data_IF_109632313145
#
_entry.id   IF_109632313145
#
_cell.length_a   1.000
_cell.length_b   1.000
_cell.length_c   1.000
_cell.angle_alpha   90.00
_cell.angle_beta   90.00
_cell.angle_gamma   90.00
#
_symmetry.space_group_name_H-M   'P 1'
#
loop_
_entity.id
_entity.type
_entity.pdbx_description
1 polymer ?
#
# COMPACT_ATOMS: atom_id res chain seq x y z
N UNK A 1 -10.60 -10.67 -23.57
CA UNK A 1 -10.40 -10.66 -22.22
C UNK A 1 -11.72 -10.92 -21.19
N UNK A 2 -11.91 -11.59 -20.81
CA UNK A 2 -13.30 -11.74 -19.96
C UNK A 2 -12.60 -12.40 -18.39
N UNK A 3 -12.86 -11.56 -17.06
CA UNK A 3 -12.97 -11.50 -16.07
C UNK A 3 -14.40 -11.97 -15.26
N UNK A 4 -13.60 -13.35 -15.09
CA UNK A 4 -15.08 -14.23 -14.16
C UNK A 4 -15.17 -13.43 -12.60
N UNK A 5 -15.86 -12.70 -12.16
CA UNK A 5 -15.89 -11.82 -11.00
C UNK A 5 -17.02 -12.52 -10.09
N UNK A 6 -16.12 -13.19 -8.83
CA UNK A 6 -16.90 -13.89 -8.05
C UNK A 6 -17.63 -12.89 -7.11
N UNK A 7 -16.96 -12.18 -6.67
CA UNK A 7 -17.57 -10.56 -6.14
C UNK A 7 -16.75 -9.24 -6.55
N UNK A 8 -17.33 -8.55 -6.43
CA UNK A 8 -16.74 -6.96 -6.50
C UNK A 8 -17.45 -5.90 -5.20
N UNK A 9 -16.77 -5.77 -4.37
CA UNK A 9 -17.28 -4.86 -3.19
C UNK A 9 -16.49 -3.53 -3.52
N UNK A 10 -17.17 -2.28 -3.64
CA UNK A 10 -16.56 -0.69 -4.38
C UNK A 10 -17.46 0.27 -3.03
N UNK A 11 -17.27 0.21 -1.74
CA UNK A 11 -17.77 1.36 -1.01
C UNK A 11 -17.00 3.14 -1.41
N UNK A 12 -17.74 4.10 -1.62
CA UNK A 12 -17.44 4.78 -2.57
C UNK A 12 -18.10 6.47 -2.04
N UNK A 13 -17.25 7.31 -1.99
CA UNK A 13 -18.41 8.52 -2.04
C UNK A 13 -17.75 9.08 -2.99
N UNK A 14 -19.12 10.22 -3.91
CA UNK A 14 -19.19 11.25 -4.84
C UNK A 14 -19.46 12.19 -4.70
N UNK A 15 -18.58 13.23 -4.70
CA UNK A 15 -18.96 14.72 -4.13
C UNK A 15 -18.45 16.09 -5.04
N UNK A 16 -19.25 16.32 -5.86
CA UNK A 16 -18.33 17.52 -7.10
C UNK A 16 -17.91 17.38 -7.87
N UNK A 17 -18.14 16.06 -8.20
CA UNK A 17 -17.17 14.83 -9.40
C UNK A 17 -15.80 14.24 -8.59
N UNK A 18 -15.40 14.57 -7.39
CA UNK A 18 -14.32 13.67 -6.79
C UNK A 18 -14.99 12.40 -6.40
N UNK A 19 -14.50 11.14 -6.90
CA UNK A 19 -14.98 10.19 -6.51
C UNK A 19 -13.90 9.59 -5.63
N UNK A 20 -14.02 9.17 -4.27
CA UNK A 20 -12.94 8.41 -3.16
C UNK A 20 -13.31 6.83 -2.56
N UNK A 21 -12.63 6.16 -2.99
CA UNK A 21 -12.88 4.36 -2.47
C UNK A 21 -12.07 4.14 -1.09
N UNK A 22 -12.65 4.49 -0.23
CA UNK A 22 -12.02 3.51 1.25
C UNK A 22 -10.72 2.68 0.84
N UNK A 23 -11.87 1.66 0.42
CA UNK A 23 -11.16 -0.22 0.37
C UNK A 23 -12.17 -0.86 -0.93
N UNK A 24 -12.16 -0.57 -2.31
CA UNK A 24 -12.84 -1.38 -3.18
C UNK A 24 -11.86 -2.73 -3.26
N UNK A 25 -12.60 -3.95 -3.16
CA UNK A 25 -12.38 -5.54 -2.96
C UNK A 25 -13.12 -5.86 -4.36
N UNK A 26 -12.13 -7.16 -4.89
CA UNK A 26 -12.35 -7.58 -5.79
C UNK A 26 -12.16 -9.17 -5.60
N UNK A 27 -12.78 -10.24 -6.04
CA UNK A 27 -12.83 -11.72 -5.82
C UNK A 27 -13.12 -12.40 -6.84
N UNK A 28 -11.80 -12.90 -7.85
CA UNK A 28 -12.15 -13.93 -8.43
C UNK A 28 -11.06 -15.56 -7.87
N UNK A 29 -11.33 -16.53 -8.53
CA UNK A 29 -10.87 -17.84 -8.67
C UNK A 29 -9.37 -17.61 -8.21
N UNK A 30 -8.56 -17.11 -8.83
CA UNK A 30 -6.97 -17.02 -8.97
C UNK A 30 -6.41 -15.37 -8.73
N UNK A 31 -7.22 -14.32 -8.15
CA UNK A 31 -6.77 -12.76 -8.10
C UNK A 31 -7.95 -12.46 -6.81
N UNK A 32 -7.15 -11.76 -6.25
CA UNK A 32 -7.59 -11.19 -5.31
C UNK A 32 -6.92 -9.79 -5.24
N UNK A 33 -7.65 -8.70 -5.40
CA UNK A 33 -7.49 -7.22 -5.46
C UNK A 33 -7.99 -6.08 -4.21
N UNK A 34 -7.38 -5.41 -3.99
CA UNK A 34 -7.84 -4.28 -3.09
C UNK A 34 -7.23 -2.72 -3.65
N UNK A 35 -8.29 -2.07 -3.44
CA UNK A 35 -7.52 -0.55 -4.14
C UNK A 35 -8.50 0.52 -3.51
N UNK A 36 -7.43 1.38 -2.76
CA UNK A 36 -7.70 3.04 -2.55
C UNK A 36 -7.61 3.77 -3.16
N UNK A 37 -7.90 4.77 -2.90
CA UNK A 37 -7.78 6.24 -3.91
C UNK A 37 -8.86 6.57 -4.46
N UNK A 38 -8.87 7.99 -5.16
CA UNK A 38 -9.68 8.60 -5.80
C UNK A 38 -9.88 9.25 -7.36
N UNK A 39 -10.64 9.58 -7.77
CA UNK A 39 -10.77 9.83 -9.44
C UNK A 39 -11.23 11.08 -9.30
N UNK A 40 -10.94 12.39 -10.01
CA UNK A 40 -11.21 13.52 -10.22
C UNK A 40 -12.08 13.13 -11.33
N UNK A 41 -13.09 13.22 -11.47
CA UNK A 41 -14.41 12.74 -12.68
C UNK A 41 -13.93 14.43 -13.59
N UNK A 42 -14.22 15.29 -13.01
CA UNK A 42 -13.93 17.06 -13.74
C UNK A 42 -13.30 17.58 -14.44
N UNK A 43 -11.91 16.84 -13.72
CA UNK A 43 -10.24 17.12 -14.37
C UNK A 43 -9.74 14.99 -14.83
N UNK A 44 -10.71 14.76 -15.21
CA UNK A 44 -10.74 13.38 -15.46
C UNK A 44 -8.73 12.67 -14.64
N UNK A 45 -8.46 12.87 -13.57
CA UNK A 45 -7.38 12.59 -13.21
C UNK A 45 -7.64 11.53 -12.06
N UNK A 46 -6.71 10.62 -12.08
CA UNK A 46 -6.16 9.10 -11.24
C UNK A 46 -5.58 9.24 -10.17
N UNK A 47 -5.51 8.72 -8.85
CA UNK A 47 -4.69 8.07 -8.04
C UNK A 47 -4.70 7.45 -6.89
N UNK A 48 -4.63 6.23 -7.22
CA UNK A 48 -5.45 5.12 -6.84
C UNK A 48 -3.86 4.09 -6.29
N UNK A 49 -3.92 3.32 -5.31
CA UNK A 49 -2.94 2.41 -4.45
C UNK A 49 -4.05 1.08 -4.81
N UNK A 50 -2.73 -0.19 -5.70
CA UNK A 50 -3.91 -1.01 -6.42
C UNK A 50 -2.77 -2.55 -5.22
N UNK A 51 -3.40 -3.26 -5.19
CA UNK A 51 -3.01 -4.17 -4.71
C UNK A 51 -3.01 -5.54 -5.21
N UNK A 52 -3.10 -6.34 -5.93
CA UNK A 52 -3.35 -7.33 -6.62
C UNK A 52 -2.54 -8.68 -6.00
N UNK A 53 -3.35 -9.88 -5.91
CA UNK A 53 -2.66 -10.64 -5.24
C UNK A 53 -2.85 -11.90 -6.06
N UNK A 54 -2.01 -12.47 -6.66
CA UNK A 54 -2.57 -14.03 -7.55
C UNK A 54 -2.38 -15.02 -6.32
N UNK A 55 -3.80 -15.52 -6.84
CA UNK A 55 -3.38 -17.34 -5.82
C UNK A 55 -3.08 -18.55 -5.98
N UNK A 56 -2.43 -18.92 -5.95
CA UNK A 56 -1.63 -20.31 -6.67
C UNK A 56 -2.45 -21.94 -6.46
N UNK A 57 -3.51 -21.51 -5.95
CA UNK A 57 -4.52 -22.80 -5.64
C UNK A 57 -5.74 -23.01 -5.35
N UNK A 58 -6.76 -23.79 -5.84
CA UNK A 58 -7.77 -24.01 -5.44
C UNK A 58 -7.86 -24.99 -4.27
N UNK A 59 -6.83 -25.33 -4.03
CA UNK A 59 -6.69 -26.34 -2.62
C UNK A 59 -7.16 -25.01 -1.08
N UNK A 60 -8.50 -24.72 -1.09
CA UNK A 60 -8.98 -23.74 0.19
C UNK A 60 -10.47 -24.17 -0.15
N UNK A 61 -10.89 -25.05 -0.27
CA UNK A 61 -12.32 -25.34 0.17
C UNK A 61 -12.55 -25.70 1.47
N UNK A 62 -11.80 -25.79 1.69
CA UNK A 62 -12.15 -26.50 3.62
C UNK A 62 -10.96 -26.11 4.89
N UNK A 63 -10.25 -25.30 5.14
CA UNK A 63 -9.08 -25.12 5.43
C UNK A 63 -7.67 -24.01 5.90
N UNK A 64 -7.68 -23.27 6.89
CA UNK A 64 -6.42 -21.87 6.81
C UNK A 64 -5.77 -21.98 6.85
N UNK A 65 -5.11 -22.37 5.37
CA UNK A 65 -3.74 -22.12 4.72
C UNK A 65 -3.69 -21.30 4.01
N UNK A 66 -2.47 -19.93 5.10
CA UNK A 66 -2.45 -18.87 4.16
C UNK A 66 -2.18 -18.98 2.55
N UNK A 67 -2.23 -18.53 1.60
CA UNK A 67 -2.63 -18.47 0.48
C UNK A 67 -1.39 -17.82 -0.07
N UNK A 68 -0.46 -18.87 -0.78
CA UNK A 68 1.00 -18.23 -1.11
C UNK A 68 0.49 -17.97 -2.40
N UNK A 69 0.84 -16.66 -2.98
CA UNK A 69 0.67 -15.63 -3.45
C UNK A 69 1.48 -14.22 -3.71
N UNK A 70 1.84 -14.06 -5.17
CA UNK A 70 2.84 -12.86 -6.07
C UNK A 70 1.67 -11.96 -5.13
N UNK A 71 1.68 -10.77 -4.55
CA UNK A 71 1.43 -9.24 -4.51
C UNK A 71 2.44 -8.38 -5.10
N UNK A 72 2.02 -7.84 -5.84
CA UNK A 72 2.68 -7.18 -6.48
C UNK A 72 1.97 -5.30 -6.55
N UNK A 73 1.79 -4.46 -5.27
CA UNK A 73 1.33 -3.29 -4.96
C UNK A 73 1.85 -2.25 -6.32
N UNK A 74 0.74 -1.66 -7.01
CA UNK A 74 1.11 -0.70 -8.18
C UNK A 74 0.12 0.48 -7.99
N UNK A 75 0.97 1.77 -8.05
CA UNK A 75 -0.03 3.12 -8.09
C UNK A 75 -0.52 3.39 -9.58
N UNK A 76 -1.41 3.80 -8.99
CA UNK A 76 -1.91 4.00 -10.80
C UNK A 76 -3.04 5.78 -10.67
N UNK A 77 -1.34 6.63 -11.69
CA UNK A 77 -1.99 8.32 -11.02
C UNK A 77 -1.99 8.33 -12.90
N UNK A 78 -2.11 9.87 -12.92
CA UNK A 78 -2.42 10.53 -14.05
C UNK A 78 -3.24 10.48 -14.76
N UNK A 79 -4.33 11.03 -15.89
CA UNK A 79 -5.39 11.46 -16.57
C UNK A 79 -5.89 9.70 -17.01
N UNK A 80 -7.55 10.04 -16.85
CA UNK A 80 -8.32 8.67 -17.70
C UNK A 80 -8.23 8.58 -18.99
N UNK A 81 -7.45 9.24 -19.83
CA UNK A 81 -6.85 8.70 -21.09
C UNK A 81 -5.53 8.66 -21.19
N UNK A 82 -4.83 8.92 -19.94
CA UNK A 82 -3.13 8.35 -20.09
C UNK A 82 -2.94 7.58 -18.68
N UNK A 83 -3.44 7.03 -17.99
CA UNK A 83 -3.20 6.51 -16.82
C UNK A 83 -1.70 6.21 -16.83
N UNK A 84 -0.77 6.01 -15.66
CA UNK A 84 0.93 5.92 -15.59
C UNK A 84 0.52 4.69 -14.16
N UNK A 85 1.18 3.50 -14.07
CA UNK A 85 1.27 2.78 -13.85
C UNK A 85 2.75 2.29 -13.23
N UNK A 86 3.12 2.43 -11.68
CA UNK A 86 4.47 2.42 -11.18
C UNK A 86 4.25 0.94 -10.02
N UNK A 87 5.49 0.15 -9.33
CA UNK A 87 5.52 -0.45 -8.43
C UNK A 87 5.35 0.22 -7.36
N UNK A 88 4.66 0.13 -6.30
CA UNK A 88 4.59 0.75 -5.10
C UNK A 88 6.10 0.45 -3.96
N UNK A 89 6.85 0.63 -4.29
CA UNK A 89 8.47 0.16 -3.56
C UNK A 89 7.83 0.49 -2.51
N UNK A 90 7.51 1.66 -1.98
CA UNK A 90 7.39 1.90 -0.64
C UNK A 90 6.73 0.79 0.16
N UNK A 91 5.19 0.23 -0.18
CA UNK A 91 4.81 -0.61 0.04
C UNK A 91 5.55 -2.17 0.09
N UNK A 92 6.08 -1.83 -0.97
CA UNK A 92 7.05 -3.53 -1.41
C UNK A 92 8.35 -3.83 0.18
N UNK A 93 8.80 -2.38 0.19
CA UNK A 93 9.79 -2.64 1.32
C UNK A 93 9.41 -2.69 2.64
N UNK A 94 8.69 -1.55 3.42
CA UNK A 94 7.53 -1.70 4.26
C UNK A 94 7.12 -3.61 4.57
N UNK A 95 6.69 -3.71 3.57
CA UNK A 95 6.36 -5.32 3.79
C UNK A 95 7.06 -6.04 3.96
N UNK A 96 8.60 -5.89 3.32
CA UNK A 96 9.64 -6.78 3.13
C UNK A 96 10.18 -6.71 5.19
N UNK A 97 10.10 -5.16 5.42
CA UNK A 97 10.94 -4.90 7.04
C UNK A 97 9.67 -5.68 7.93
N UNK A 98 8.56 -5.37 7.51
CA UNK A 98 7.82 -6.24 8.84
C UNK A 98 8.00 -7.69 8.86
N UNK A 99 7.75 -8.44 7.67
CA UNK A 99 8.21 -9.76 7.62
C UNK A 99 9.67 -9.95 7.91
N UNK A 100 11.00 -9.49 8.05
CA UNK A 100 11.85 -10.05 8.46
C UNK A 100 12.32 -8.95 10.30
N UNK A 101 11.16 -8.38 10.37
CA UNK A 101 11.36 -7.89 11.86
C UNK A 101 9.92 -7.76 12.43
N UNK A 102 9.51 -8.80 12.75
CA UNK A 102 8.03 -8.80 13.23
C UNK A 102 7.47 -8.36 14.86
N UNK A 103 8.51 -8.10 15.07
CA UNK A 103 8.74 -7.19 16.95
C UNK A 103 8.82 -5.77 16.66
N UNK A 104 9.16 -5.13 15.70
CA UNK A 104 9.41 -3.45 15.75
C UNK A 104 8.41 -3.00 15.84
N UNK A 105 7.96 -2.32 16.70
CA UNK A 105 6.48 -1.34 16.74
C UNK A 105 7.14 0.14 16.85
N UNK A 106 8.40 0.20 16.31
CA UNK A 106 8.81 1.68 15.92
C UNK A 106 8.45 2.09 14.42
N UNK A 107 8.66 1.28 13.23
CA UNK A 107 9.12 1.31 11.79
C UNK A 107 8.09 2.46 11.28
N UNK A 108 6.86 2.76 11.83
CA UNK A 108 5.96 3.63 11.73
C UNK A 108 6.31 5.27 11.66
N UNK A 109 7.23 5.54 12.90
CA UNK A 109 7.79 6.68 13.24
C UNK A 109 9.02 7.11 12.67
N UNK A 110 10.00 5.82 11.90
CA UNK A 110 10.91 5.72 11.56
C UNK A 110 11.11 6.70 10.24
N UNK A 111 10.15 6.12 9.59
CA UNK A 111 10.14 6.02 7.54
C UNK A 111 9.56 7.73 8.11
N UNK A 112 10.30 8.87 7.41
CA UNK A 112 9.90 10.26 7.16
C UNK A 112 8.73 9.88 6.77
N UNK A 113 7.68 10.52 6.24
CA UNK A 113 6.56 11.15 5.45
C UNK A 113 7.80 11.86 4.86
N UNK A 114 7.99 11.58 3.46
CA UNK A 114 8.68 12.97 2.90
C UNK A 114 7.81 13.64 1.77
N UNK A 115 6.48 14.26 2.70
CA UNK A 115 5.68 15.27 2.11
C UNK A 115 5.59 16.69 3.24
N UNK A 116 6.65 17.09 3.75
CA UNK A 116 7.07 18.37 4.34
C UNK A 116 8.78 18.59 4.65
N UNK A 117 9.08 19.07 3.68
CA UNK A 117 10.36 20.02 3.73
C UNK A 117 9.66 21.57 4.24
N UNK A 118 10.16 21.60 5.53
CA UNK A 118 11.96 22.54 5.46
C UNK A 118 11.95 22.43 7.02
N UNK A 119 11.45 21.74 8.76
CA UNK A 119 11.90 22.59 9.62
C UNK A 119 12.54 20.89 10.95
N UNK A 120 12.71 20.07 9.79
CA UNK A 120 12.79 18.63 10.89
C UNK A 120 14.59 18.23 11.23
N UNK A 121 15.36 18.67 9.82
CA UNK A 121 16.52 18.36 9.71
C UNK A 121 17.45 18.16 11.16
N UNK A 122 16.95 19.51 11.77
CA UNK A 122 17.33 19.47 13.72
C UNK A 122 17.46 18.63 14.14
N UNK A 123 15.77 18.47 14.09
CA UNK A 123 15.09 17.82 15.30
C UNK A 123 15.39 16.00 15.03
N UNK A 124 15.98 15.34 14.03
CA UNK A 124 16.12 14.29 13.19
C UNK A 124 17.74 14.22 13.49
N UNK A 125 18.47 15.20 13.79
CA UNK A 125 19.60 15.06 14.09
C UNK A 125 20.30 14.82 15.47
N UNK A 126 18.96 15.66 16.11
CA UNK A 126 19.25 15.60 17.79
C UNK A 126 18.84 14.08 18.48
N UNK A 127 17.77 13.50 17.98
CA UNK A 127 17.25 12.38 17.79
C UNK A 127 18.37 10.92 17.69
N UNK A 128 18.74 11.14 16.65
CA UNK A 128 19.43 10.39 16.58
C UNK A 128 21.22 10.45 17.38
N UNK A 129 21.40 11.58 17.84
CA UNK A 129 22.72 11.76 18.54
C UNK A 129 22.28 11.32 20.00
N UNK A 130 21.20 11.09 20.54
CA UNK A 130 20.82 11.29 21.76
C UNK A 130 20.70 9.11 21.52
N UNK A 131 19.79 8.52 20.90
CA UNK A 131 20.17 7.60 21.06
C UNK A 131 21.54 7.04 21.13
N UNK A 132 22.42 7.04 20.19
CA UNK A 132 23.92 6.59 20.05
C UNK A 132 24.47 7.16 21.37
N UNK A 133 23.78 8.31 22.32
CA UNK A 133 25.06 8.25 23.79
C UNK A 133 24.38 7.45 24.94
N UNK A 134 22.90 6.86 24.11
CA UNK A 134 22.41 5.77 25.35
C UNK A 134 22.54 4.69 24.84
N UNK A 135 23.43 4.35 24.24
CA UNK A 135 23.87 2.97 23.74
C UNK A 135 25.11 2.33 24.38
N UNK A 136 25.48 1.44 25.40
CA UNK A 136 26.36 1.25 26.28
C UNK A 136 27.72 -0.25 25.20
N UNK A 137 28.72 0.79 24.45
CA UNK A 137 29.35 0.36 23.56
C UNK A 137 30.70 0.30 24.49
N UNK A 138 31.16 -0.72 25.48
CA UNK A 138 32.01 -0.55 26.48
C UNK A 138 32.06 -0.83 27.67
N UNK A 139 31.87 -1.98 27.99
CA UNK A 139 32.61 -3.00 28.56
C UNK A 139 32.52 -4.45 28.62
#
# INVERSE_FOLDING_TARGET
PRTDFAELNAPFTLTNGLFETPNTTLVNPFLRLAAKGKADLVNETLDFRVKPKFVSTMEGQGGKTPQSGVAVPVIVTGTFSSPKFRPDLESIMKESLKKELPGAVGLDEILPDRGKKEDESTSVEKKAKDFIKGLPFGK
#
